data_IF_274882762381
#
_entry.id   IF_274882762381
#
_cell.length_a   1.000
_cell.length_b   1.000
_cell.length_c   1.000
_cell.angle_alpha   90.00
_cell.angle_beta   90.00
_cell.angle_gamma   90.00
#
_symmetry.space_group_name_H-M   'P 1'
#
loop_
_entity.id
_entity.type
_entity.pdbx_description
1 polymer ?
#
# COMPACT_ATOMS: atom_id res chain seq x y z
N UNK A 1 17.05 -23.97 -31.79
CA UNK A 1 16.55 -22.63 -31.32
C UNK A 1 17.05 -23.25 -29.44
N UNK A 2 17.67 -22.44 -28.40
CA UNK A 2 18.15 -23.64 -27.05
C UNK A 2 16.56 -23.40 -26.33
N UNK A 3 16.65 -24.43 -25.90
CA UNK A 3 16.12 -24.38 -24.54
C UNK A 3 15.70 -23.51 -23.55
N UNK A 4 17.00 -22.66 -23.25
CA UNK A 4 16.82 -21.56 -22.39
C UNK A 4 15.78 -20.31 -23.17
N UNK A 5 16.01 -20.52 -24.14
CA UNK A 5 15.09 -19.34 -24.72
C UNK A 5 13.65 -19.35 -24.49
N UNK A 6 13.56 -20.34 -24.80
CA UNK A 6 11.50 -20.82 -24.66
C UNK A 6 11.36 -20.59 -23.25
N UNK A 7 12.45 -21.29 -22.45
CA UNK A 7 12.30 -20.87 -21.11
C UNK A 7 11.95 -19.62 -20.44
N UNK A 8 12.46 -18.63 -20.99
CA UNK A 8 12.65 -17.40 -20.97
C UNK A 8 11.10 -16.92 -21.24
N UNK A 9 10.46 -17.23 -22.29
CA UNK A 9 9.26 -17.04 -23.46
C UNK A 9 8.14 -17.17 -22.37
N UNK A 10 8.22 -18.59 -21.74
CA UNK A 10 7.51 -19.26 -21.07
C UNK A 10 7.23 -18.51 -19.49
N UNK A 11 8.11 -17.87 -19.15
CA UNK A 11 8.06 -16.83 -18.30
C UNK A 11 7.34 -15.82 -18.07
N UNK A 12 7.33 -14.58 -19.29
CA UNK A 12 7.47 -13.90 -19.90
C UNK A 12 5.21 -13.79 -19.47
N UNK A 13 4.75 -14.67 -19.79
CA UNK A 13 3.48 -14.60 -20.38
C UNK A 13 2.62 -15.01 -18.70
N UNK A 14 3.43 -15.40 -17.76
CA UNK A 14 3.72 -15.54 -15.83
C UNK A 14 3.79 -14.66 -15.71
N UNK A 15 4.68 -13.14 -15.42
CA UNK A 15 5.20 -12.76 -15.47
C UNK A 15 4.12 -11.05 -15.08
N UNK A 16 3.38 -11.08 -16.91
CA UNK A 16 2.09 -10.03 -17.07
C UNK A 16 1.38 -10.87 -16.58
N UNK A 17 0.86 -11.39 -16.23
CA UNK A 17 -0.53 -11.86 -15.18
C UNK A 17 -0.29 -11.78 -13.82
N UNK A 18 0.86 -11.78 -13.61
CA UNK A 18 1.66 -11.75 -11.80
C UNK A 18 1.42 -9.86 -11.85
N UNK A 19 2.15 -9.23 -12.75
CA UNK A 19 1.89 -7.96 -12.38
C UNK A 19 0.47 -7.24 -13.00
N UNK A 20 -0.43 -7.62 -13.39
CA UNK A 20 -1.59 -6.99 -13.89
C UNK A 20 -2.17 -7.65 -12.53
N UNK A 21 -2.23 -8.82 -11.93
CA UNK A 21 -2.73 -8.72 -10.58
C UNK A 21 -1.82 -8.00 -9.20
N UNK A 22 -0.78 -7.96 -8.75
CA UNK A 22 -0.43 -6.79 -8.31
C UNK A 22 -0.81 -5.05 -8.62
N UNK A 23 -1.54 -5.12 -9.58
CA UNK A 23 -1.69 -3.55 -10.40
C UNK A 23 -3.11 -3.65 -9.86
N UNK A 24 -3.95 -4.45 -10.12
CA UNK A 24 -5.60 -4.20 -9.43
C UNK A 24 -5.52 -4.54 -7.59
N UNK A 25 -4.66 -5.11 -7.17
CA UNK A 25 -4.27 -5.21 -5.61
C UNK A 25 -3.76 -3.46 -5.22
N UNK A 26 -2.69 -3.34 -5.87
CA UNK A 26 -2.23 -1.42 -5.66
C UNK A 26 -2.95 -0.80 -5.21
N UNK A 27 -3.90 -0.33 -5.14
CA UNK A 27 -4.70 0.91 -4.79
C UNK A 27 -5.48 0.10 -3.75
N UNK A 28 -5.42 -1.20 -3.05
CA UNK A 28 -5.97 -1.53 -2.05
C UNK A 28 -4.97 -1.67 -1.27
N UNK A 29 -3.80 -1.78 -1.40
CA UNK A 29 -2.45 -1.68 -0.86
C UNK A 29 -2.24 -0.07 -0.37
N UNK A 30 -2.36 0.97 -0.95
CA UNK A 30 -2.58 2.41 -0.72
C UNK A 30 -4.07 2.84 0.05
N UNK A 31 -4.79 2.57 0.16
CA UNK A 31 -6.47 2.89 0.59
C UNK A 31 -6.44 1.98 1.75
N UNK A 32 -6.23 1.05 1.82
CA UNK A 32 -6.38 0.69 3.33
C UNK A 32 -5.92 0.77 4.54
N UNK A 33 -4.17 1.08 4.49
CA UNK A 33 -3.89 1.81 5.58
C UNK A 33 -4.43 3.23 6.02
N UNK A 34 -4.29 3.99 4.39
CA UNK A 34 -4.99 5.30 4.72
C UNK A 34 -6.66 4.98 5.35
N UNK A 35 -7.41 4.16 5.27
CA UNK A 35 -8.88 3.87 5.89
C UNK A 35 -8.03 3.29 7.59
N UNK A 36 -7.28 2.88 7.58
CA UNK A 36 -7.12 2.40 9.10
C UNK A 36 -6.62 3.34 10.09
N UNK A 37 -5.86 4.37 9.55
CA UNK A 37 -5.17 5.42 9.60
C UNK A 37 -6.24 6.40 10.14
N UNK A 38 -7.42 6.97 8.96
CA UNK A 38 -8.61 7.61 9.62
C UNK A 38 -9.22 6.98 10.73
N UNK A 39 -9.14 5.98 10.82
CA UNK A 39 -10.11 5.52 12.10
C UNK A 39 -9.63 5.58 13.04
N UNK A 40 -8.20 4.92 13.20
CA UNK A 40 -7.08 5.52 14.79
C UNK A 40 -7.71 7.47 15.13
N UNK A 41 -7.22 7.87 13.64
CA UNK A 41 -7.60 9.35 14.14
C UNK A 41 -9.20 9.88 14.63
N UNK A 42 -10.19 9.05 13.87
CA UNK A 42 -11.27 9.11 14.56
C UNK A 42 -11.47 8.93 16.21
N UNK A 43 -10.75 7.60 16.15
CA UNK A 43 -11.10 7.23 17.70
C UNK A 43 -9.94 8.16 18.50
N UNK A 44 -9.15 8.63 18.20
CA UNK A 44 -8.50 9.55 19.05
C UNK A 44 -8.88 10.68 19.24
N UNK A 45 -9.47 11.53 17.90
CA UNK A 45 -10.39 12.87 18.22
C UNK A 45 -11.42 12.63 19.23
N UNK A 46 -12.33 11.13 19.22
CA UNK A 46 -13.36 11.14 20.07
C UNK A 46 -13.01 10.69 21.55
N UNK A 47 -12.23 10.30 21.69
CA UNK A 47 -12.10 9.37 23.14
C UNK A 47 -10.91 10.40 23.32
N UNK A 48 -10.01 10.69 22.49
CA UNK A 48 -8.42 11.30 23.48
C UNK A 48 -8.90 12.87 24.08
N UNK A 49 -9.10 13.27 22.66
CA UNK A 49 -9.27 14.88 22.24
C UNK A 49 -10.53 15.51 23.02
N UNK A 50 -11.98 14.73 22.75
CA UNK A 50 -12.87 15.18 23.26
C UNK A 50 -13.41 14.84 24.68
N UNK A 51 -12.67 13.73 25.05
CA UNK A 51 -13.23 13.15 26.67
C UNK A 51 -11.85 13.78 27.16
N UNK A 52 -10.66 13.98 26.64
CA UNK A 52 -9.64 14.40 27.29
C UNK A 52 -8.91 12.99 27.90
N UNK A 53 -8.57 12.06 27.81
CA UNK A 53 -8.62 10.98 27.88
C UNK A 53 -7.13 10.59 26.91
N UNK A 54 -5.56 10.67 27.95
CA UNK A 54 -4.19 10.33 27.35
C UNK A 54 -4.23 9.29 26.56
N UNK A 55 -4.86 8.12 27.07
CA UNK A 55 -4.79 6.66 26.72
C UNK A 55 -4.94 6.64 25.47
N UNK A 56 -5.51 7.38 24.86
CA UNK A 56 -5.67 7.79 23.03
C UNK A 56 -4.75 8.12 22.47
N UNK A 57 -3.72 8.80 23.28
CA UNK A 57 -2.02 8.94 22.69
C UNK A 57 -1.33 8.38 21.31
N UNK A 58 -1.84 7.00 21.70
CA UNK A 58 -1.23 5.52 21.30
C UNK A 58 -1.62 5.28 19.75
N UNK A 59 -2.86 5.73 19.73
CA UNK A 59 -4.00 5.49 18.49
C UNK A 59 -3.71 6.75 17.29
N UNK A 60 -2.90 8.64 17.71
CA UNK A 60 -2.81 9.14 17.12
C UNK A 60 -1.30 8.85 16.37
N UNK A 61 -0.14 8.43 17.42
CA UNK A 61 0.77 7.77 16.81
C UNK A 61 0.91 7.32 16.14
N UNK A 62 0.25 6.00 16.15
CA UNK A 62 -0.17 4.96 15.21
C UNK A 62 -1.11 5.15 13.63
N UNK A 63 -1.55 6.50 14.05
CA UNK A 63 -2.13 7.00 12.43
C UNK A 63 -1.33 7.87 12.06
N UNK A 64 -0.40 8.90 12.70
CA UNK A 64 1.14 9.46 11.85
C UNK A 64 1.95 8.37 11.41
N UNK A 65 1.76 7.23 12.32
CA UNK A 65 2.99 6.07 11.42
C UNK A 65 2.72 5.28 9.92
N UNK A 66 1.52 5.34 10.53
CA UNK A 66 0.77 4.49 9.19
C UNK A 66 0.50 5.32 8.11
N UNK A 67 0.47 6.28 8.74
CA UNK A 67 0.31 7.62 7.14
C UNK A 67 1.46 7.58 6.20
N UNK A 68 2.60 7.89 7.47
CA UNK A 68 4.04 8.21 7.23
C UNK A 68 4.46 7.28 5.97
N UNK A 69 4.11 6.21 6.66
CA UNK A 69 4.96 4.67 6.05
C UNK A 69 4.43 4.51 4.76
N UNK A 70 3.10 5.12 4.36
CA UNK A 70 2.24 4.41 3.26
C UNK A 70 2.54 6.51 2.04
N UNK A 71 3.05 6.62 2.67
CA UNK A 71 2.99 8.15 1.26
C UNK A 71 4.62 7.80 0.90
N UNK A 72 5.49 7.18 2.17
CA UNK A 72 7.22 6.99 1.85
C UNK A 72 7.33 5.67 1.21
N UNK A 73 6.30 4.66 0.96
CA UNK A 73 6.63 3.35 0.67
C UNK A 73 5.57 3.00 -0.45
N UNK A 74 4.58 2.74 -0.47
CA UNK A 74 3.27 2.63 -0.96
C UNK A 74 3.00 3.22 -2.09
N UNK A 75 2.74 4.74 -1.95
CA UNK A 75 3.31 5.18 -3.27
C UNK A 75 4.05 5.49 -4.24
N UNK A 76 5.38 5.46 -3.70
CA UNK A 76 6.24 5.35 -5.04
C UNK A 76 6.21 4.19 -5.35
N UNK A 77 5.58 3.02 -4.34
CA UNK A 77 6.32 1.63 -5.15
C UNK A 77 4.46 1.38 -6.38
N UNK A 78 3.35 2.30 -6.16
CA UNK A 78 2.77 2.01 -7.00
C UNK A 78 2.85 2.97 -8.40
N UNK A 79 3.63 4.10 -8.00
CA UNK A 79 4.30 4.80 -9.25
C UNK A 79 4.94 4.29 -9.93
N UNK A 80 6.02 3.19 -9.60
CA UNK A 80 6.81 2.68 -9.90
C UNK A 80 6.18 1.64 -11.24
N UNK A 81 5.44 0.74 -10.70
CA UNK A 81 4.74 -0.26 -11.56
C UNK A 81 3.66 0.32 -12.28
N UNK A 82 2.84 1.24 -11.98
CA UNK A 82 2.47 2.29 -13.35
C UNK A 82 3.41 2.56 -14.36
N UNK A 83 4.62 2.57 -14.24
CA UNK A 83 5.69 3.51 -15.06
C UNK A 83 6.06 2.05 -15.67
N UNK A 84 6.25 1.46 -15.14
CA UNK A 84 6.83 -0.33 -15.74
C UNK A 84 5.55 -0.70 -16.49
N UNK A 85 4.45 -0.73 -16.41
CA UNK A 85 3.74 -0.77 -17.68
C UNK A 85 3.55 -0.25 -18.81
N UNK A 86 4.39 0.59 -18.62
CA UNK A 86 4.11 1.86 -20.42
C UNK A 86 4.93 1.88 -20.90
N UNK A 87 5.68 1.00 -20.54
CA UNK A 87 7.52 0.29 -21.11
C UNK A 87 7.14 -0.55 -22.14
#
# INVERSE_FOLDING_TARGET
MSNKAMEYLKNDGNQAKLLRTELMLAPLLVALPVAVSFLFLYHWFENGYSVGNPAFNGELVLAFIILVSNISFDIPFVKTMLRYRKK
#
